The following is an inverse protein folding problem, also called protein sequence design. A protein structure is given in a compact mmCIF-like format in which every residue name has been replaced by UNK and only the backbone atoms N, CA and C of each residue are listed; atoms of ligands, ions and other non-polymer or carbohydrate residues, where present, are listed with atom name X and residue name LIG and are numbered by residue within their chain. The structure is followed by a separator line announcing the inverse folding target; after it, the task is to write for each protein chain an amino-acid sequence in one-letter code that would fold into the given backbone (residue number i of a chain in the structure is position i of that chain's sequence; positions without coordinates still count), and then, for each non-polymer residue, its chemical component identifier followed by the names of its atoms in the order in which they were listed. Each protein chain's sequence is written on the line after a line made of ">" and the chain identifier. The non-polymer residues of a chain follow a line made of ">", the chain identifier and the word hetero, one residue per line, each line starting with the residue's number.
data_IF_241883543554
#
_entry.id   IF_241883543554
#
_cell.length_a   1.000
_cell.length_b   1.000
_cell.length_c   1.000
_cell.angle_alpha   90.00
_cell.angle_beta   90.00
_cell.angle_gamma   90.00
#
_symmetry.space_group_name_H-M   'P 1'
#
loop_
_entity.id
_entity.type
_entity.pdbx_description
1 polymer ?
#
# COMPACT_ATOMS: atom_id res chain seq x y z
N UNK A 1 -5.14 48.27 3.41
CA UNK A 1 -4.16 47.68 3.87
C UNK A 1 -4.59 46.49 4.96
N UNK A 2 -4.38 45.11 5.00
CA UNK A 2 -5.22 44.52 5.83
C UNK A 2 -3.81 43.07 5.92
N UNK A 3 -2.75 43.36 6.77
CA UNK A 3 -1.82 42.57 6.77
C UNK A 3 -2.21 40.82 7.43
N UNK A 4 -2.01 40.12 6.94
CA UNK A 4 -2.03 38.93 6.95
C UNK A 4 -0.84 38.46 8.36
N UNK A 5 -1.73 38.56 9.81
CA UNK A 5 0.04 37.96 10.43
C UNK A 5 0.39 36.05 10.44
N UNK A 6 1.14 36.24 9.95
CA UNK A 6 2.34 35.01 10.04
C UNK A 6 2.56 34.29 10.99
N UNK A 7 1.65 33.31 12.04
CA UNK A 7 2.15 32.74 13.01
C UNK A 7 2.88 31.60 12.60
N UNK A 8 4.42 32.12 13.12
CA UNK A 8 5.06 30.72 12.69
C UNK A 8 5.88 30.32 14.29
N UNK A 9 4.60 28.69 14.68
CA UNK A 9 5.23 27.93 16.00
C UNK A 9 6.31 27.27 15.27
N UNK A 10 7.57 27.53 16.46
CA UNK A 10 9.10 26.73 16.57
C UNK A 10 8.74 25.44 17.25
N UNK A 11 8.75 24.20 16.19
CA UNK A 11 8.60 23.09 16.97
C UNK A 11 9.38 22.38 17.40
N UNK A 12 9.57 22.34 18.96
CA UNK A 12 10.88 21.74 19.82
C UNK A 12 11.23 20.22 19.40
N UNK A 13 12.28 19.93 18.87
CA UNK A 13 12.83 18.79 18.18
C UNK A 13 12.26 17.62 19.55
N UNK A 14 11.24 16.71 18.75
CA UNK A 14 11.70 15.61 19.68
C UNK A 14 12.45 14.62 19.61
N UNK A 15 13.02 13.70 20.55
CA UNK A 15 13.90 12.77 19.99
C UNK A 15 13.21 11.08 19.51
N UNK A 16 13.92 10.90 18.33
CA UNK A 16 13.65 10.13 17.51
C UNK A 16 13.94 8.53 18.90
N UNK A 17 12.71 7.81 19.50
CA UNK A 17 12.82 6.56 19.92
C UNK A 17 13.91 5.68 19.05
N UNK A 18 14.56 4.62 19.54
CA UNK A 18 15.71 3.89 19.19
C UNK A 18 14.06 2.75 18.37
N UNK A 19 14.61 2.09 17.03
CA UNK A 19 14.18 0.97 16.69
C UNK A 19 14.01 -0.16 17.25
N UNK A 20 12.93 -0.44 17.38
CA UNK A 20 12.01 -1.80 18.00
C UNK A 20 12.44 -2.79 16.90
N UNK A 21 13.59 -3.61 17.62
CA UNK A 21 13.79 -4.68 16.57
C UNK A 21 13.27 -5.69 17.09
N UNK A 22 12.45 -6.31 15.83
CA UNK A 22 11.57 -7.98 15.60
C UNK A 22 12.48 -8.87 15.34
N UNK A 23 12.49 -9.33 16.59
CA UNK A 23 13.60 -10.47 16.70
C UNK A 23 12.35 -12.04 15.25
N UNK A 24 13.18 -12.10 14.67
CA UNK A 24 13.56 -13.53 13.85
C UNK A 24 11.90 -14.64 14.09
N UNK A 25 11.48 -14.40 12.92
CA UNK A 25 10.79 -15.85 11.96
C UNK A 25 11.77 -16.65 12.26
N UNK A 26 11.93 -17.66 13.02
CA UNK A 26 12.59 -19.25 12.90
C UNK A 26 12.55 -19.65 11.22
N UNK A 27 13.70 -20.41 10.32
CA UNK A 27 13.51 -20.46 9.65
C UNK A 27 12.87 -22.10 9.89
N UNK A 28 12.02 -23.46 9.07
CA UNK A 28 11.64 -24.43 9.33
C UNK A 28 13.42 -25.55 8.45
N UNK A 29 13.83 -25.91 9.47
CA UNK A 29 15.44 -26.73 9.13
C UNK A 29 15.20 -27.57 8.02
N UNK A 30 15.45 -27.55 6.89
CA UNK A 30 15.56 -28.81 5.72
C UNK A 30 16.87 -29.54 6.25
N UNK A 31 16.76 -30.97 6.03
CA UNK A 31 17.47 -31.62 6.49
C UNK A 31 17.74 -32.07 5.12
N UNK A 32 19.14 -31.86 4.46
CA UNK A 32 19.95 -32.13 3.54
C UNK A 32 20.18 -33.86 2.63
N UNK A 33 19.33 -34.66 2.12
CA UNK A 33 20.06 -35.56 1.86
C UNK A 33 20.62 -35.70 0.66
N UNK A 34 22.15 -36.11 -0.12
CA UNK A 34 22.29 -35.35 -0.98
C UNK A 34 22.47 -36.72 -2.18
N UNK A 35 22.27 -36.36 -3.44
CA UNK A 35 22.95 -36.87 -4.72
C UNK A 35 22.46 -36.49 -5.87
N UNK A 36 22.72 -36.32 -7.18
CA UNK A 36 22.67 -35.75 -7.83
C UNK A 36 22.38 -34.22 -8.64
N UNK A 37 23.25 -33.78 -8.19
CA UNK A 37 22.93 -31.95 -7.98
C UNK A 37 23.39 -31.09 -9.32
N UNK A 38 24.10 -31.35 -10.46
CA UNK A 38 24.63 -30.70 -11.67
C UNK A 38 23.52 -30.10 -12.32
N UNK A 39 22.92 -31.37 -12.94
CA UNK A 39 21.95 -30.78 -13.87
C UNK A 39 20.54 -30.29 -13.75
N UNK A 40 20.09 -30.74 -11.96
CA UNK A 40 18.76 -30.36 -11.72
C UNK A 40 18.41 -28.67 -11.14
N UNK A 41 20.15 -28.60 -10.80
CA UNK A 41 20.21 -27.11 -10.38
C UNK A 41 19.53 -26.33 -11.16
N UNK A 42 20.65 -26.53 -12.72
CA UNK A 42 20.72 -26.04 -13.52
C UNK A 42 18.78 -25.41 -14.02
N UNK A 43 18.11 -26.43 -13.91
CA UNK A 43 16.70 -26.67 -14.75
C UNK A 43 15.82 -25.71 -13.54
N UNK A 44 16.40 -25.78 -12.19
CA UNK A 44 15.07 -25.19 -11.38
C UNK A 44 15.93 -23.82 -11.61
N UNK A 45 16.90 -23.33 -11.37
CA UNK A 45 17.29 -21.74 -11.46
C UNK A 45 16.89 -20.92 -12.93
N UNK A 46 16.85 -21.92 -13.99
CA UNK A 46 16.10 -21.70 -15.08
C UNK A 46 14.41 -21.15 -15.00
N UNK A 47 14.04 -22.48 -14.32
CA UNK A 47 12.19 -22.32 -13.66
C UNK A 47 12.53 -20.82 -13.06
N UNK A 48 13.28 -21.02 -11.87
CA UNK A 48 13.62 -19.66 -10.70
C UNK A 48 13.32 -18.28 -11.95
N UNK A 49 14.21 -18.61 -12.72
CA UNK A 49 14.12 -17.13 -13.92
C UNK A 49 13.01 -16.84 -14.49
N UNK A 50 12.36 -17.81 -14.69
CA UNK A 50 11.44 -17.49 -15.60
C UNK A 50 10.00 -17.03 -14.93
N UNK A 51 10.14 -17.46 -13.87
CA UNK A 51 8.74 -17.04 -12.75
C UNK A 51 9.11 -15.89 -12.05
N UNK A 52 10.52 -15.24 -12.09
CA UNK A 52 10.84 -13.98 -11.71
C UNK A 52 10.17 -12.98 -12.03
N UNK A 53 10.21 -13.04 -13.35
CA UNK A 53 9.36 -11.71 -14.16
C UNK A 53 7.76 -12.12 -13.71
N UNK A 54 7.59 -12.73 -14.16
CA UNK A 54 5.85 -13.36 -13.31
C UNK A 54 5.60 -13.17 -12.16
N UNK A 55 6.65 -13.12 -10.89
CA UNK A 55 6.37 -12.63 -9.76
C UNK A 55 7.26 -11.18 -9.78
N UNK A 56 7.49 -10.71 -10.02
CA UNK A 56 7.46 -8.81 -10.05
C UNK A 56 6.22 -8.86 -10.93
N UNK A 57 5.00 -9.15 -9.81
CA UNK A 57 3.69 -8.71 -10.42
C UNK A 57 2.89 -7.64 -10.37
N UNK A 58 2.68 -7.06 -11.68
CA UNK A 58 1.81 -5.59 -11.32
C UNK A 58 0.21 -5.65 -10.17
N UNK A 59 0.53 -4.53 -9.85
CA UNK A 59 0.10 -4.43 -8.86
C UNK A 59 0.64 -3.20 -8.09
N UNK A 60 0.04 -3.26 -6.26
CA UNK A 60 0.49 -2.21 -5.50
C UNK A 60 1.42 -2.94 -4.79
N UNK A 61 1.79 -4.40 -4.39
CA UNK A 61 2.22 -5.18 -3.97
C UNK A 61 1.42 -5.52 -2.57
N UNK A 62 0.05 -4.45 -2.39
CA UNK A 62 -0.87 -5.33 -0.99
C UNK A 62 -1.91 -4.88 -1.61
N UNK A 63 -2.54 -6.16 -1.72
CA UNK A 63 -4.01 -6.21 -1.77
C UNK A 63 -5.01 -5.19 -0.87
N UNK A 64 -4.56 -5.61 0.31
CA UNK A 64 -5.59 -4.33 1.21
C UNK A 64 -5.15 -2.96 0.66
N UNK A 65 -4.44 -2.35 0.04
CA UNK A 65 -4.37 -1.14 -0.30
C UNK A 65 -5.24 -0.91 -1.11
N UNK A 66 -5.24 -1.76 -2.71
CA UNK A 66 -5.97 -2.18 -3.58
C UNK A 66 -7.37 -2.41 -3.35
N UNK A 67 -7.84 -2.70 -2.46
CA UNK A 67 -9.44 -3.31 -1.33
C UNK A 67 -9.39 -1.57 -1.11
N UNK A 68 -8.99 -1.11 -0.73
CA UNK A 68 -8.98 0.52 0.12
C UNK A 68 -9.23 1.52 -0.97
N UNK A 69 -8.23 1.26 -2.42
CA UNK A 69 -8.76 2.50 -3.37
C UNK A 69 -9.83 2.36 -4.28
N UNK A 70 -10.07 0.80 -4.40
CA UNK A 70 -11.36 0.22 -5.10
C UNK A 70 -12.79 0.83 -4.25
N UNK A 71 -12.59 1.02 -3.10
CA UNK A 71 -13.65 0.98 -1.98
C UNK A 71 -13.56 2.69 -2.21
N UNK A 72 -12.33 3.51 -1.67
CA UNK A 72 -12.86 4.86 -2.14
C UNK A 72 -13.57 5.37 -3.67
N UNK A 73 -12.94 4.55 -4.49
CA UNK A 73 -13.23 5.18 -6.33
C UNK A 73 -15.15 4.62 -6.30
N UNK A 74 -15.47 3.69 -5.85
CA UNK A 74 -16.76 3.58 -6.08
C UNK A 74 -17.94 4.49 -5.28
N UNK A 75 -18.52 4.71 -6.66
CA UNK A 75 -19.42 5.55 -6.28
C UNK A 75 -20.69 5.29 -5.95
N UNK A 76 -21.24 4.39 -5.69
CA UNK A 76 -22.14 3.60 -4.96
C UNK A 76 -21.66 3.48 -3.46
N UNK A 77 -20.75 3.61 -2.81
CA UNK A 77 -20.49 2.91 -1.60
C UNK A 77 -20.69 4.64 -0.84
N UNK A 78 -21.27 4.27 -0.02
CA UNK A 78 -21.70 5.87 0.99
C UNK A 78 -20.34 5.95 1.95
N UNK A 79 -20.13 7.13 2.48
CA UNK A 79 -19.08 7.74 3.52
C UNK A 79 -19.47 6.66 4.49
N UNK A 80 -20.57 6.50 5.18
CA UNK A 80 -20.79 5.28 6.65
C UNK A 80 -20.23 3.81 6.14
N UNK A 81 -20.49 3.42 4.59
CA UNK A 81 -20.05 1.95 4.55
C UNK A 81 -18.65 1.86 4.27
N UNK A 82 -18.01 3.41 3.54
CA UNK A 82 -16.72 3.05 3.47
C UNK A 82 -16.17 3.41 5.05
N UNK A 83 -16.16 3.87 5.60
CA UNK A 83 -15.67 3.77 7.41
C UNK A 83 -15.71 2.46 7.95
N UNK A 84 -16.54 2.45 7.81
CA UNK A 84 -17.18 0.70 8.06
C UNK A 84 -15.74 -0.41 7.79
N UNK A 85 -15.78 -0.25 6.55
CA UNK A 85 -14.76 -0.73 5.55
C UNK A 85 -13.53 -0.70 6.28
N UNK A 86 -13.37 0.53 6.62
CA UNK A 86 -11.89 0.98 7.33
C UNK A 86 -11.75 1.24 9.01
N UNK A 87 -13.01 0.50 9.24
CA UNK A 87 -12.40 0.34 11.01
C UNK A 87 -11.75 0.03 11.65
N UNK A 88 -11.00 -0.71 11.12
CA UNK A 88 -9.77 -1.45 11.98
C UNK A 88 -8.97 -0.63 12.11
N UNK A 89 -8.29 0.32 10.71
CA UNK A 89 -7.53 1.28 10.70
C UNK A 89 -7.97 2.57 11.13
N UNK A 90 -9.11 3.23 11.90
CA UNK A 90 -9.56 4.20 12.38
C UNK A 90 -9.34 4.29 13.86
N UNK A 91 -8.12 4.92 14.29
CA UNK A 91 -7.87 5.26 15.75
C UNK A 91 -8.36 5.91 16.90
N UNK A 92 -9.77 6.73 16.30
CA UNK A 92 -10.80 7.27 16.81
C UNK A 92 -11.57 8.05 16.43
N UNK A 93 -12.36 9.16 16.94
CA UNK A 93 -13.56 9.71 16.34
C UNK A 93 -12.96 10.45 15.18
N UNK A 94 -12.02 11.69 15.52
CA UNK A 94 -11.49 12.41 14.91
C UNK A 94 -10.66 12.00 13.33
N UNK A 95 -10.31 10.60 13.55
CA UNK A 95 -9.95 9.64 12.69
C UNK A 95 -11.07 9.26 11.40
N UNK A 96 -11.93 9.02 12.06
CA UNK A 96 -13.52 8.51 11.56
C UNK A 96 -14.13 9.88 10.80
N UNK A 97 -14.06 10.80 11.26
CA UNK A 97 -14.80 11.95 10.36
C UNK A 97 -13.66 12.38 9.69
N UNK A 98 -12.12 12.48 9.41
CA UNK A 98 -11.47 12.56 8.11
C UNK A 98 -11.83 11.46 7.44
N UNK A 99 -12.04 10.04 7.58
CA UNK A 99 -12.53 9.27 6.54
C UNK A 99 -13.62 9.70 5.86
N UNK A 100 -14.85 10.04 6.44
CA UNK A 100 -15.99 10.21 5.56
C UNK A 100 -15.37 11.44 5.21
N UNK A 101 -14.96 12.45 5.42
CA UNK A 101 -14.91 13.74 4.61
C UNK A 101 -13.85 13.46 3.18
N UNK A 102 -12.79 12.76 3.56
CA UNK A 102 -11.80 11.93 2.08
C UNK A 102 -12.69 11.25 1.34
N UNK A 103 -14.22 9.99 1.65
CA UNK A 103 -14.98 9.69 1.03
C UNK A 103 -15.60 10.45 -0.09
N UNK A 104 -16.00 11.63 0.77
CA UNK A 104 -17.58 12.91 0.61
C UNK A 104 -16.11 13.52 -0.80
N UNK A 105 -15.24 13.77 -0.95
CA UNK A 105 -14.56 14.66 -1.69
C UNK A 105 -14.28 13.28 -3.00
N UNK A 106 -14.59 11.98 -2.66
CA UNK A 106 -15.08 11.16 -4.21
C UNK A 106 -15.76 11.29 -4.76
N UNK A 107 -16.95 11.17 -4.05
CA UNK A 107 -18.31 10.94 -4.21
C UNK A 107 -19.09 12.58 -4.84
N UNK A 108 -18.20 13.37 -4.95
CA UNK A 108 -18.49 15.25 -5.21
C UNK A 108 -17.72 14.73 -7.05
N UNK A 109 -16.84 13.74 -7.49
CA UNK A 109 -16.08 13.43 -8.68
C UNK A 109 -17.23 13.16 -9.60
N UNK A 110 -16.78 13.65 -10.77
CA UNK A 110 -17.44 12.64 -12.00
C UNK A 110 -16.93 11.27 -12.20
N UNK A 111 -18.05 10.50 -12.66
CA UNK A 111 -17.59 8.99 -12.94
C UNK A 111 -16.22 9.17 -13.89
N UNK A 112 -16.09 9.69 -14.77
CA UNK A 112 -14.42 10.00 -15.53
C UNK A 112 -13.67 10.21 -14.69
N UNK A 113 -13.49 11.28 -14.03
CA UNK A 113 -12.81 11.49 -12.50
C UNK A 113 -12.07 10.28 -11.72
N UNK A 114 -13.07 9.69 -11.76
CA UNK A 114 -13.19 8.43 -10.65
C UNK A 114 -12.52 7.70 -11.41
N UNK A 115 -12.45 7.69 -12.66
CA UNK A 115 -12.28 6.47 -14.09
C UNK A 115 -10.62 6.55 -14.17
N UNK A 116 -10.50 8.04 -14.37
CA UNK A 116 -8.97 8.76 -14.58
C UNK A 116 -8.13 8.14 -13.34
N UNK A 117 -8.54 8.56 -11.98
CA UNK A 117 -7.92 7.97 -10.81
C UNK A 117 -7.72 6.65 -10.85
N UNK A 118 -8.49 5.76 -10.89
CA UNK A 118 -7.96 4.54 -10.76
C UNK A 118 -6.89 4.44 -11.90
N UNK A 119 -6.88 4.79 -13.26
CA UNK A 119 -5.82 4.40 -14.31
C UNK A 119 -4.27 5.05 -13.88
N UNK A 120 -4.54 6.25 -13.26
CA UNK A 120 -3.07 6.90 -12.31
C UNK A 120 -3.04 6.11 -11.34
N UNK A 121 -3.98 5.12 -10.57
CA UNK A 121 -3.19 4.54 -9.48
C UNK A 121 -2.36 3.48 -10.18
N UNK A 122 -3.18 2.47 -10.91
CA UNK A 122 -2.93 1.50 -12.23
C UNK A 122 -1.50 1.27 -12.60
N UNK A 123 -1.23 2.95 -13.16
CA UNK A 123 -0.08 3.37 -13.99
C UNK A 123 0.71 3.63 -13.12
N UNK A 124 0.74 3.88 -11.81
CA UNK A 124 1.74 4.18 -10.52
C UNK A 124 2.06 3.24 -9.79
N UNK A 125 1.73 2.25 -9.64
CA UNK A 125 1.32 0.69 -9.46
C UNK A 125 2.14 -0.05 -10.20
N UNK A 126 2.26 -0.30 -11.63
CA UNK A 126 3.05 -0.50 -12.25
C UNK A 126 4.08 0.00 -13.25
N UNK A 127 4.56 1.06 -12.37
CA UNK A 127 5.99 2.40 -12.57
C UNK A 127 6.97 1.30 -11.92
N UNK A 128 8.35 1.15 -13.44
CA UNK A 128 9.73 0.66 -12.45
C UNK A 128 9.69 1.44 -11.48
N UNK A 129 8.98 2.59 -11.10
CA UNK A 129 9.71 2.78 -9.70
C UNK A 129 8.79 2.44 -8.33
N UNK A 130 8.00 1.57 -8.39
CA UNK A 130 6.71 0.83 -7.84
C UNK A 130 7.65 -0.35 -7.68
N UNK A 131 7.82 -0.90 -8.95
CA UNK A 131 8.09 -2.76 -8.88
C UNK A 131 9.35 -2.35 -8.04
N UNK A 132 10.07 -1.62 -7.74
CA UNK A 132 11.23 -1.94 -6.98
C UNK A 132 10.71 -2.09 -5.17
N UNK A 133 9.71 -2.14 -4.86
CA UNK A 133 9.22 -2.08 -3.81
C UNK A 133 8.08 -3.54 -3.41
#
# INVERSE_FOLDING_TARGET
>A
MGGIKVVTRRIKGGVLGAPHQSDSLHPCHIRDQPTTAASIMKLVTVLMLVALPLYCYAGSGCQLLEDVVEKTLDPELSTTEYVEALQEFISDDAAREVAAQFKQCFLIQSNETLSNFGKMMETMYNSLYCALF
#
